data_IF_663867535222
#
_entry.id   IF_663867535222
#
_cell.length_a   1.000
_cell.length_b   1.000
_cell.length_c   1.000
_cell.angle_alpha   90.00
_cell.angle_beta   90.00
_cell.angle_gamma   90.00
#
_symmetry.space_group_name_H-M   'P 1'
#
loop_
_entity.id
_entity.type
_entity.pdbx_description
1 polymer ?
#
# COMPACT_ATOMS: atom_id res chain seq x y z
N UNK A 1 3.08 5.68 11.27
CA UNK A 1 2.37 6.67 11.07
C UNK A 1 1.70 5.96 10.30
N UNK A 2 0.28 7.21 10.17
CA UNK A 2 -1.19 6.29 9.47
C UNK A 2 -1.39 7.11 8.04
N UNK A 3 -1.59 6.52 6.97
CA UNK A 3 -2.09 7.27 5.43
C UNK A 3 -3.01 6.51 4.72
N UNK A 4 -4.08 7.26 4.15
CA UNK A 4 -4.87 7.20 3.43
C UNK A 4 -4.40 7.38 1.81
N UNK A 5 -4.61 6.46 0.76
CA UNK A 5 -4.79 7.07 -0.39
C UNK A 5 -5.76 6.05 -1.63
N UNK A 6 -6.43 7.19 -1.89
CA UNK A 6 -7.37 6.65 -3.14
C UNK A 6 -7.11 6.88 -4.24
N UNK A 7 -6.86 6.13 -5.17
CA UNK A 7 -7.16 6.17 -6.52
C UNK A 7 -8.84 6.06 -7.09
N UNK A 8 -8.96 7.09 -7.85
CA UNK A 8 -10.66 6.92 -8.18
C UNK A 8 -10.39 7.62 -9.81
N UNK A 9 -10.04 6.39 -11.32
CA UNK A 9 -10.18 7.79 -12.28
C UNK A 9 -11.30 7.28 -13.46
N UNK A 10 -11.75 7.98 -13.73
CA UNK A 10 -12.46 7.42 -15.39
C UNK A 10 -12.58 8.03 -15.89
N UNK A 11 -11.75 7.82 -17.07
CA UNK A 11 -11.35 8.20 -18.51
C UNK A 11 -11.95 6.91 -20.02
N UNK A 12 -13.42 7.57 -20.49
CA UNK A 12 -13.55 7.54 -21.53
C UNK A 12 -13.98 5.89 -22.00
N UNK A 13 -13.87 4.99 -20.48
CA UNK A 13 -13.78 3.53 -20.69
C UNK A 13 -14.01 3.17 -19.19
N UNK A 14 -13.90 1.68 -19.11
CA UNK A 14 -13.47 0.90 -17.75
C UNK A 14 -12.70 1.95 -16.30
N UNK A 15 -13.50 2.02 -15.59
CA UNK A 15 -12.82 3.06 -14.28
C UNK A 15 -11.71 2.30 -13.53
N UNK A 16 -11.04 2.82 -13.04
CA UNK A 16 -9.99 2.34 -12.10
C UNK A 16 -10.33 2.97 -11.02
N UNK A 17 -10.38 1.71 -9.78
CA UNK A 17 -10.71 2.23 -8.52
C UNK A 17 -9.80 1.49 -7.74
N UNK A 18 -9.13 2.00 -6.64
CA UNK A 18 -8.25 1.51 -5.71
C UNK A 18 -8.26 1.99 -4.19
N UNK A 19 -8.49 1.87 -2.94
CA UNK A 19 -8.43 2.78 -1.70
C UNK A 19 -7.85 1.81 -0.37
N UNK A 20 -6.46 2.64 0.34
CA UNK A 20 -6.20 1.78 1.32
C UNK A 20 -5.50 2.78 2.42
N UNK A 21 -5.65 2.13 3.12
CA UNK A 21 -4.71 2.47 4.33
C UNK A 21 -3.90 1.99 5.31
N UNK A 22 -2.70 2.53 5.28
CA UNK A 22 -1.40 1.74 5.50
C UNK A 22 -0.72 2.68 6.45
N UNK A 23 -0.58 1.74 7.46
CA UNK A 23 0.06 2.13 8.78
C UNK A 23 1.78 2.04 8.89
N UNK A 24 2.62 2.84 8.68
CA UNK A 24 4.24 2.75 8.30
C UNK A 24 5.04 2.76 9.98
N UNK A 25 5.59 1.87 9.93
CA UNK A 25 6.39 1.67 11.54
C UNK A 25 7.94 1.49 11.15
N UNK A 26 8.65 1.92 11.73
CA UNK A 26 9.90 1.99 11.55
C UNK A 26 10.68 0.62 11.92
N UNK A 27 11.55 0.02 11.60
CA UNK A 27 12.13 -1.47 12.26
C UNK A 27 13.49 -1.14 12.51
N UNK A 28 13.88 -1.80 13.71
CA UNK A 28 15.48 -2.12 13.95
C UNK A 28 16.01 -1.74 12.94
N UNK A 29 17.34 -1.50 12.68
CA UNK A 29 18.49 -1.76 11.55
C UNK A 29 19.15 -2.92 11.25
N UNK A 30 18.80 -3.07 9.47
CA UNK A 30 18.63 -4.50 9.06
C UNK A 30 17.65 -5.58 9.41
N UNK A 31 17.03 -5.04 9.55
CA UNK A 31 15.35 -6.12 9.57
C UNK A 31 14.80 -5.51 8.02
N UNK A 32 15.10 -4.77 7.28
CA UNK A 32 14.71 -5.02 5.77
C UNK A 32 13.26 -4.36 5.63
N UNK A 33 11.94 -5.17 4.97
CA UNK A 33 10.94 -4.44 4.50
C UNK A 33 10.34 -5.51 4.70
N UNK A 34 9.07 -5.31 5.77
CA UNK A 34 8.31 -6.20 6.29
C UNK A 34 6.57 -5.67 5.80
N UNK A 35 5.73 -6.69 4.94
CA UNK A 35 4.74 -6.54 5.26
C UNK A 35 3.44 -7.04 5.56
N UNK A 36 2.44 -6.27 6.32
CA UNK A 36 1.40 -7.76 7.21
C UNK A 36 0.47 -7.02 6.42
N UNK A 37 -1.03 -8.03 6.06
CA UNK A 37 -2.23 -7.61 6.14
C UNK A 37 -2.94 -8.15 7.25
N UNK A 38 -3.50 -6.59 7.44
CA UNK A 38 -4.56 -6.71 9.07
C UNK A 38 -5.93 -6.85 8.48
N UNK A 39 -5.98 -6.88 6.95
CA UNK A 39 -8.01 -6.55 6.56
C UNK A 39 -8.49 -7.43 7.31
N UNK A 40 -9.78 -7.07 7.88
CA UNK A 40 -10.93 -7.34 8.39
C UNK A 40 -12.13 -7.46 7.02
N UNK A 41 -12.95 -8.49 7.38
CA UNK A 41 -14.45 -8.28 6.52
C UNK A 41 -13.97 -8.33 5.31
N UNK A 42 -12.99 -8.32 4.06
CA UNK A 42 -12.79 -8.43 3.05
C UNK A 42 -13.31 -7.16 2.08
N UNK A 43 -13.29 -5.88 2.95
CA UNK A 43 -13.06 -4.74 2.52
C UNK A 43 -12.46 -4.43 1.46
N UNK A 44 -11.16 -5.29 1.51
CA UNK A 44 -10.18 -5.14 -0.01
C UNK A 44 -10.24 -7.11 -0.31
N UNK A 45 -10.44 -7.35 -1.34
CA UNK A 45 -10.47 -8.64 -1.74
C UNK A 45 -8.71 -9.11 -1.61
N UNK A 46 -8.41 -10.31 -1.21
CA UNK A 46 -7.17 -10.85 -0.73
C UNK A 46 -6.68 -10.92 -2.11
N UNK A 47 -6.82 -11.31 -3.31
CA UNK A 47 -6.56 -11.17 -4.42
C UNK A 47 -5.82 -9.54 -5.18
N UNK A 48 -6.01 -8.81 -4.70
CA UNK A 48 -5.70 -7.31 -4.45
C UNK A 48 -4.11 -6.82 -3.68
N UNK A 49 -4.03 -7.19 -2.54
CA UNK A 49 -3.38 -7.25 -1.54
C UNK A 49 -1.96 -7.78 -2.01
N UNK A 50 -1.24 -8.38 -2.87
CA UNK A 50 -0.03 -8.98 -3.47
C UNK A 50 0.40 -7.20 -4.00
N UNK A 51 -1.12 -6.87 -5.22
CA UNK A 51 -0.58 -5.61 -5.83
C UNK A 51 -0.33 -4.16 -5.05
N UNK A 52 -1.01 -4.19 -3.34
CA UNK A 52 -0.73 -3.36 -3.12
C UNK A 52 0.61 -3.43 -2.15
N UNK A 53 1.18 -4.44 -1.65
CA UNK A 53 2.70 -5.29 -1.54
C UNK A 53 3.09 -4.43 -2.81
N UNK A 54 3.47 -4.70 -3.69
CA UNK A 54 3.89 -4.20 -5.02
C UNK A 54 4.17 -3.22 -5.08
N UNK A 55 2.95 -2.75 -4.71
CA UNK A 55 3.47 -0.80 -5.36
C UNK A 55 3.90 -0.02 -4.13
N UNK A 56 3.66 -0.97 -2.77
CA UNK A 56 4.65 -0.31 -1.58
C UNK A 56 6.17 -0.33 -1.93
N UNK A 57 6.64 -1.61 -1.76
CA UNK A 57 7.68 -1.88 -2.42
C UNK A 57 8.72 -1.26 -3.48
N UNK A 58 7.53 -0.61 -5.03
CA UNK A 58 8.31 0.07 -5.99
C UNK A 58 8.23 1.63 -5.42
N UNK A 59 6.93 2.03 -4.62
CA UNK A 59 7.82 3.14 -3.68
C UNK A 59 8.75 3.62 -3.18
N UNK A 60 9.15 1.96 -2.22
CA UNK A 60 10.03 2.49 -1.44
C UNK A 60 11.50 2.52 -2.49
N UNK A 61 11.35 1.42 -3.21
CA UNK A 61 12.72 1.66 -4.21
C UNK A 61 12.99 3.06 -4.72
N UNK A 62 12.15 4.06 -4.77
CA UNK A 62 12.59 5.58 -5.88
C UNK A 62 12.71 6.43 -4.40
N UNK A 63 12.42 6.28 -2.86
CA UNK A 63 12.44 6.88 -1.90
C UNK A 63 11.84 8.09 -1.79
N UNK A 64 11.42 9.32 -1.10
CA UNK A 64 10.89 10.43 -1.12
C UNK A 64 11.34 11.52 -1.09
N UNK A 65 13.01 11.63 -0.86
CA UNK A 65 13.90 12.52 -0.10
C UNK A 65 14.89 12.99 -1.79
N UNK A 66 15.19 12.03 -1.17
CA UNK A 66 17.29 12.02 -2.64
C UNK A 66 17.27 10.88 -3.41
N UNK A 67 16.01 9.84 -4.09
CA UNK A 67 16.10 8.82 -4.97
C UNK A 67 16.40 7.40 -3.88
N UNK A 68 16.50 7.64 -3.11
CA UNK A 68 17.45 6.80 -2.27
C UNK A 68 16.30 5.94 -1.79
N UNK A 69 16.60 4.32 -1.77
CA UNK A 69 15.76 3.40 -0.60
C UNK A 69 15.80 3.66 0.36
N UNK A 70 14.20 3.23 0.49
CA UNK A 70 13.52 3.59 2.25
C UNK A 70 14.17 1.94 2.56
N UNK A 71 14.85 1.51 3.89
CA UNK A 71 15.15 0.26 4.21
C UNK A 71 14.55 0.35 6.03
N UNK A 72 14.52 -0.50 6.23
CA UNK A 72 14.05 -0.91 8.21
C UNK A 72 12.74 -0.46 8.06
N UNK A 73 11.84 -0.89 7.07
CA UNK A 73 10.26 -0.65 7.53
C UNK A 73 8.92 -1.31 7.40
N UNK A 74 8.03 -1.36 8.46
CA UNK A 74 7.15 -2.21 8.51
C UNK A 74 5.98 -1.44 7.68
N UNK A 75 5.21 -2.06 6.77
CA UNK A 75 3.93 -1.54 6.36
C UNK A 75 2.85 -2.57 6.49
N UNK A 76 1.93 -2.08 7.22
CA UNK A 76 0.75 -2.81 7.33
C UNK A 76 -0.74 -2.13 6.57
N UNK A 77 -1.31 -2.96 5.67
CA UNK A 77 -2.60 -2.45 5.36
C UNK A 77 -3.78 -2.61 6.40
N UNK A 78 -4.20 -2.51 6.50
CA UNK A 78 -5.15 -2.46 7.85
C UNK A 78 -6.78 -1.70 7.34
N UNK A 79 -6.79 -1.20 6.47
CA UNK A 79 -8.57 -0.37 6.03
C UNK A 79 -8.13 -0.58 4.55
N UNK A 80 -9.43 -0.41 4.18
CA UNK A 80 -9.94 0.21 2.19
C UNK A 80 -11.05 0.21 1.95
N UNK A 81 -11.23 0.55 0.61
CA UNK A 81 -12.30 0.02 -0.26
C UNK A 81 -11.76 -0.62 -1.55
N UNK A 82 -12.75 -1.07 -2.33
CA UNK A 82 -12.44 -1.41 -3.58
C UNK A 82 -14.09 -1.13 -4.31
N UNK A 83 -14.29 -1.55 -5.34
CA UNK A 83 -15.35 -1.24 -6.52
C UNK A 83 -15.12 -1.27 -8.07
N UNK A 84 -16.04 -2.38 -7.96
CA UNK A 84 -16.11 -3.24 -9.05
C UNK A 84 -16.68 -1.96 -10.55
N UNK A 85 -15.59 -2.08 -10.97
CA UNK A 85 -15.49 -0.62 -11.89
C UNK A 85 -15.36 -0.89 -13.51
#
# INVERSE_FOLDING_TARGET
>A
VEQEYKYAKQSGGRGQYGHVFLRLEPLEPGSGYEFVNDIKGGVIPKEYIPAVDKGVQEALQNGVLAGYPVEDVKVTVYDGSYHEV
#
